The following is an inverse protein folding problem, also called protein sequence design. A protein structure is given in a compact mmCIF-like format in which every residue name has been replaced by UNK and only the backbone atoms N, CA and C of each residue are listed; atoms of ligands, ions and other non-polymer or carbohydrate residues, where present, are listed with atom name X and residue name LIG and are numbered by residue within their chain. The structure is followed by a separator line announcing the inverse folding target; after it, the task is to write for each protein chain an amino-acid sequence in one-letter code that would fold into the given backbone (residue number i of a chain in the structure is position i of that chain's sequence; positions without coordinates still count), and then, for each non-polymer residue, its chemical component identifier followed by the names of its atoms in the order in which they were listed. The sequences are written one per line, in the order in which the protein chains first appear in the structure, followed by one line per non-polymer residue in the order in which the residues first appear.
data_IF_184206501639
#
_entry.id   IF_184206501639
#
_cell.length_a   1.000
_cell.length_b   1.000
_cell.length_c   1.000
_cell.angle_alpha   90.00
_cell.angle_beta   90.00
_cell.angle_gamma   90.00
#
_symmetry.space_group_name_H-M   'P 1'
#
loop_
_entity.id
_entity.type
_entity.pdbx_description
1 polymer ?
#
# COMPACT_ATOMS: atom_id res chain seq x y z
N UNK A 1 30.02 -7.47 -12.79
CA UNK A 1 30.18 -6.49 -11.94
C UNK A 1 29.32 -7.48 -10.24
N UNK A 2 30.28 -7.86 -9.27
CA UNK A 2 29.76 -8.35 -8.36
C UNK A 2 29.60 -7.49 -7.68
N UNK A 3 28.00 -7.59 -6.27
CA UNK A 3 27.56 -6.55 -5.41
C UNK A 3 28.64 -7.34 -4.37
N UNK A 4 29.30 -6.07 -3.55
CA UNK A 4 30.09 -6.44 -2.54
C UNK A 4 29.73 -6.13 -1.70
N UNK A 5 30.22 -6.40 -0.21
CA UNK A 5 29.37 -5.43 0.99
C UNK A 5 29.42 -4.51 1.26
N UNK A 6 29.85 -3.67 0.60
CA UNK A 6 29.81 -2.36 0.78
C UNK A 6 28.82 -1.82 0.09
N UNK A 7 28.60 -2.49 -1.43
CA UNK A 7 27.53 -1.94 -2.36
C UNK A 7 26.12 -1.91 -1.45
N UNK A 8 26.10 -3.27 -1.00
CA UNK A 8 24.77 -3.93 0.04
C UNK A 8 24.59 -2.43 0.74
N UNK A 9 25.99 -2.27 2.10
CA UNK A 9 25.65 -1.15 3.08
C UNK A 9 25.20 -0.02 2.16
N UNK A 10 25.70 0.73 1.14
CA UNK A 10 24.95 1.60 0.30
C UNK A 10 23.77 1.65 -0.17
N UNK A 11 22.86 0.29 -0.49
CA UNK A 11 22.09 0.00 -1.02
C UNK A 11 20.97 0.37 -0.40
N UNK A 12 21.16 -0.53 1.33
CA UNK A 12 20.56 -0.27 2.56
C UNK A 12 20.28 1.16 2.81
N UNK A 13 21.27 1.80 2.84
CA UNK A 13 21.62 3.16 3.60
C UNK A 13 20.48 4.56 2.27
N UNK A 14 20.94 3.74 1.38
CA UNK A 14 19.36 4.82 -0.36
C UNK A 14 18.41 4.07 0.61
N UNK A 15 17.89 3.01 0.51
CA UNK A 15 16.53 2.66 0.70
C UNK A 15 16.19 3.68 1.87
N UNK A 16 16.94 3.76 3.64
CA UNK A 16 16.54 4.01 4.38
C UNK A 16 16.41 5.53 4.44
N UNK A 17 17.12 6.36 3.40
CA UNK A 17 16.98 7.72 2.89
C UNK A 17 15.37 7.99 2.29
N UNK A 18 15.19 6.64 1.86
CA UNK A 18 13.69 6.85 1.04
C UNK A 18 13.86 6.84 -0.79
N UNK A 19 15.25 6.64 -0.88
CA UNK A 19 15.25 6.20 -2.63
C UNK A 19 14.71 5.29 -3.01
N UNK A 20 14.40 5.54 -4.07
CA UNK A 20 13.94 3.96 -4.63
C UNK A 20 14.73 3.08 -5.67
N UNK A 21 14.89 1.88 -5.78
CA UNK A 21 15.77 0.47 -6.35
C UNK A 21 16.36 1.45 -7.66
N UNK A 22 15.87 1.99 -8.63
CA UNK A 22 16.82 2.85 -9.59
C UNK A 22 17.87 3.28 -9.02
N UNK A 23 17.47 4.61 -8.06
CA UNK A 23 18.22 5.36 -7.49
C UNK A 23 19.38 4.37 -6.52
N UNK A 24 19.22 3.82 -5.91
CA UNK A 24 19.94 3.08 -5.16
C UNK A 24 20.75 2.44 -5.99
N UNK A 25 20.23 1.39 -7.21
CA UNK A 25 21.20 0.86 -7.88
C UNK A 25 22.39 1.72 -8.51
N UNK A 26 21.69 3.14 -8.89
CA UNK A 26 22.61 3.63 -9.65
C UNK A 26 24.03 4.37 -9.01
N UNK A 27 23.10 4.59 -7.30
CA UNK A 27 24.88 4.81 -6.58
C UNK A 27 25.84 3.60 -6.61
N UNK A 28 25.72 2.67 -6.80
CA UNK A 28 26.60 1.48 -6.74
C UNK A 28 26.92 0.94 -8.11
N UNK A 29 26.48 1.80 -9.00
CA UNK A 29 27.22 1.51 -10.72
C UNK A 29 26.25 0.00 -10.79
N UNK A 30 24.94 -0.08 -10.49
CA UNK A 30 24.12 -1.45 -10.72
C UNK A 30 23.01 -0.73 -11.53
N UNK A 31 22.19 -1.86 -12.52
CA UNK A 31 20.92 -2.02 -12.65
C UNK A 31 19.63 -2.30 -11.48
N UNK A 32 18.68 -1.86 -11.90
CA UNK A 32 17.09 -2.14 -10.82
C UNK A 32 17.30 -3.66 -10.82
N UNK A 33 17.50 -4.08 -12.21
CA UNK A 33 17.39 -5.70 -12.21
C UNK A 33 18.14 -6.73 -11.84
N UNK A 34 19.81 -5.95 -11.14
CA UNK A 34 20.90 -6.41 -10.85
C UNK A 34 20.41 -6.92 -9.18
N UNK A 35 20.05 -5.66 -8.73
CA UNK A 35 19.23 -5.67 -7.49
C UNK A 35 17.90 -6.78 -7.50
N UNK A 36 17.47 -6.98 -7.93
CA UNK A 36 15.99 -8.09 -8.22
C UNK A 36 16.48 -9.75 -7.85
N UNK A 37 17.53 -9.69 -9.00
CA UNK A 37 18.80 -10.82 -8.85
C UNK A 37 19.35 -11.37 -7.39
N UNK A 38 19.91 -10.34 -7.15
CA UNK A 38 20.54 -10.37 -5.71
C UNK A 38 19.28 -10.53 -4.32
N UNK A 39 18.23 -9.98 -4.53
CA UNK A 39 17.48 -10.01 -3.61
C UNK A 39 16.60 -11.89 -3.61
N UNK A 40 17.01 -12.20 -4.86
CA UNK A 40 16.36 -13.62 -5.38
C UNK A 40 17.56 -14.63 -4.65
N UNK A 41 18.60 -14.28 -4.77
CA UNK A 41 19.82 -15.28 -4.47
C UNK A 41 20.34 -15.42 -2.94
N UNK A 42 19.79 -13.99 -2.54
CA UNK A 42 20.15 -14.08 -0.96
C UNK A 42 19.02 -13.26 -0.02
N UNK A 43 18.28 -13.79 0.37
CA UNK A 43 17.12 -13.70 1.02
C UNK A 43 17.66 -12.85 2.22
N UNK A 44 18.65 -13.51 3.48
CA UNK A 44 18.91 -12.18 4.36
C UNK A 44 19.19 -10.57 3.84
N UNK A 45 19.85 -10.70 2.56
CA UNK A 45 20.00 -9.27 2.28
C UNK A 45 18.36 -9.16 1.65
N UNK A 46 17.36 -9.35 0.97
CA UNK A 46 15.81 -8.98 0.68
C UNK A 46 15.40 -8.87 2.36
N UNK A 47 15.64 -9.68 3.13
CA UNK A 47 14.78 -8.86 4.45
C UNK A 47 15.08 -7.45 5.31
N UNK A 48 16.82 -7.60 4.94
CA UNK A 48 17.47 -6.05 5.72
C UNK A 48 16.75 -5.07 4.69
N UNK A 49 16.66 -5.16 3.37
CA UNK A 49 15.96 -4.15 2.60
C UNK A 49 14.49 -4.05 2.30
N UNK A 50 13.66 -4.77 2.60
CA UNK A 50 12.48 -4.79 3.08
C UNK A 50 12.28 -4.19 4.27
N UNK A 51 13.58 -4.03 5.47
CA UNK A 51 13.50 -3.55 7.07
C UNK A 51 14.03 -2.03 6.74
N UNK A 52 14.65 -2.04 6.09
CA UNK A 52 15.80 -0.57 5.03
C UNK A 52 13.97 0.43 4.54
N UNK A 53 13.29 0.03 3.76
CA UNK A 53 11.86 0.27 3.30
C UNK A 53 10.87 0.66 4.52
N UNK A 54 10.94 -0.33 6.00
CA UNK A 54 10.01 0.05 6.80
C UNK A 54 10.55 1.05 7.63
N UNK A 55 11.95 1.26 7.49
CA UNK A 55 12.21 2.39 7.85
C UNK A 55 11.91 3.80 7.30
N UNK A 56 12.07 3.87 6.21
CA UNK A 56 11.77 4.61 5.48
C UNK A 56 10.05 5.21 5.60
N UNK A 57 9.34 4.57 5.04
CA UNK A 57 7.96 4.82 5.44
C UNK A 57 7.34 5.26 7.01
N UNK A 58 8.04 4.38 8.09
CA UNK A 58 8.08 5.25 9.17
C UNK A 58 7.59 6.64 9.49
N UNK A 59 9.05 6.99 8.68
CA UNK A 59 9.13 8.39 8.47
C UNK A 59 7.72 9.53 8.15
N UNK A 60 7.54 9.09 6.99
CA UNK A 60 6.47 9.70 6.65
C UNK A 60 4.75 9.02 6.91
N UNK A 61 4.53 7.93 8.03
CA UNK A 61 4.06 7.88 8.85
C UNK A 61 3.73 8.82 9.50
N UNK A 62 4.71 9.13 10.36
CA UNK A 62 5.19 10.06 11.37
C UNK A 62 4.71 11.87 11.28
N UNK A 63 5.01 11.56 9.51
CA UNK A 63 4.78 13.14 9.26
C UNK A 63 3.71 13.19 8.46
N UNK A 64 2.65 12.13 7.83
CA UNK A 64 1.13 12.09 7.85
C UNK A 64 0.37 12.27 8.97
N UNK A 65 0.83 11.83 10.06
CA UNK A 65 -0.08 11.82 11.40
C UNK A 65 -0.07 13.40 11.77
N UNK A 66 1.35 13.62 12.20
CA UNK A 66 1.58 15.33 12.47
C UNK A 66 0.73 16.17 11.71
N UNK A 67 0.64 16.44 10.16
CA UNK A 67 -0.22 16.62 9.06
C UNK A 67 -1.57 16.56 9.56
N UNK A 68 -2.14 15.44 9.72
CA UNK A 68 -3.40 14.76 9.92
C UNK A 68 -4.21 15.67 11.34
N UNK A 69 -3.22 15.12 12.24
CA UNK A 69 -3.53 16.52 13.63
C UNK A 69 -3.53 17.25 14.20
N UNK A 70 -2.18 18.16 13.19
CA UNK A 70 -1.78 19.71 13.65
C UNK A 70 -1.47 20.43 12.12
N UNK A 71 -0.92 19.98 11.57
CA UNK A 71 -0.63 20.52 9.93
C UNK A 71 -2.20 21.04 9.62
N UNK A 72 -3.59 20.97 9.94
CA UNK A 72 -4.53 21.13 9.19
C UNK A 72 -4.76 20.86 7.96
N UNK A 73 -4.02 19.69 7.15
CA UNK A 73 -4.08 19.42 5.58
C UNK A 73 -4.98 18.23 5.46
N UNK A 74 -6.06 18.50 5.27
CA UNK A 74 -7.86 17.67 5.02
C UNK A 74 -7.17 16.37 4.05
N UNK A 75 -6.19 16.48 3.42
CA UNK A 75 -5.71 15.49 2.15
C UNK A 75 -5.09 14.29 3.15
N UNK A 76 -4.79 14.76 4.15
CA UNK A 76 -3.24 13.55 4.96
C UNK A 76 -4.61 13.26 6.36
N UNK A 77 -5.59 14.43 6.35
CA UNK A 77 -7.07 13.53 7.43
C UNK A 77 -7.71 12.96 6.64
N UNK A 78 -8.14 13.12 5.38
CA UNK A 78 -8.80 11.60 4.99
C UNK A 78 -8.22 10.60 4.71
N UNK A 79 -6.91 10.32 4.05
CA UNK A 79 -6.19 8.93 3.91
C UNK A 79 -5.64 8.36 5.25
N UNK A 80 -5.96 9.05 6.26
CA UNK A 80 -5.69 8.95 8.03
C UNK A 80 -6.88 7.93 8.01
N UNK A 81 -8.17 8.77 8.27
CA UNK A 81 -9.53 8.09 8.19
C UNK A 81 -9.96 6.60 7.33
N UNK A 82 -9.32 7.31 6.23
CA UNK A 82 -9.33 5.77 4.93
C UNK A 82 -8.67 4.62 5.67
N UNK A 83 -7.60 4.94 6.03
CA UNK A 83 -6.88 3.54 6.71
C UNK A 83 -7.28 2.92 8.14
N UNK A 84 -7.63 3.78 8.78
CA UNK A 84 -7.50 3.34 10.63
C UNK A 84 -9.35 2.92 10.68
N UNK A 85 -10.10 3.42 9.60
CA UNK A 85 -11.70 3.06 9.69
C UNK A 85 -12.30 2.81 8.84
N UNK A 86 -11.52 2.06 7.59
CA UNK A 86 -11.69 1.90 6.57
C UNK A 86 -13.71 1.06 6.49
N UNK A 87 -14.13 0.52 7.22
CA UNK A 87 -15.92 0.24 7.01
C UNK A 87 -16.09 1.42 7.02
N UNK A 88 -15.96 2.51 7.92
CA UNK A 88 -16.94 3.95 8.01
C UNK A 88 -16.11 5.05 6.79
N UNK A 89 -15.29 4.74 6.29
CA UNK A 89 -14.89 5.80 5.17
C UNK A 89 -14.21 5.65 4.08
N UNK A 90 -13.93 3.98 3.96
CA UNK A 90 -13.08 3.41 2.35
C UNK A 90 -14.64 3.99 1.52
N UNK A 91 -14.16 4.58 -0.07
CA UNK A 91 -15.41 4.55 -1.16
C UNK A 91 -16.25 3.39 -1.38
N UNK A 92 -17.60 3.66 -0.94
CA UNK A 92 -18.29 2.72 -1.16
C UNK A 92 -18.02 2.40 -2.93
N UNK A 93 -18.13 0.83 -2.98
CA UNK A 93 -17.61 0.18 -4.54
C UNK A 93 -19.34 0.27 -4.89
N UNK A 94 -18.96 0.02 -6.92
CA UNK A 94 -20.04 0.44 -6.91
C UNK A 94 -21.21 -0.91 -7.37
N UNK A 95 -20.19 -1.87 -6.75
CA UNK A 95 -20.66 -3.40 -6.54
C UNK A 95 -21.50 -3.80 -5.29
N UNK A 96 -21.22 -3.15 -4.51
CA UNK A 96 -22.32 -2.87 -3.24
C UNK A 96 -23.65 -2.55 -3.25
N UNK A 97 -23.26 -1.29 -4.53
CA UNK A 97 -25.00 -0.80 -4.44
C UNK A 97 -25.41 -1.40 -5.76
N UNK A 98 -25.24 -2.83 -6.78
CA UNK A 98 -25.26 -3.84 -7.57
C UNK A 98 -26.24 -4.99 -6.85
N UNK A 99 -25.67 -5.27 -5.58
CA UNK A 99 -26.15 -6.25 -4.99
C UNK A 99 -27.10 -5.75 -4.01
N UNK A 100 -27.20 -4.45 -3.49
CA UNK A 100 -28.04 -3.79 -2.78
C UNK A 100 -29.50 -4.10 -3.43
N UNK A 101 -29.25 -3.43 -4.63
CA UNK A 101 -30.66 -3.48 -5.76
C UNK A 101 -30.80 -4.57 -6.56
N UNK A 102 -30.05 -5.52 -6.89
CA UNK A 102 -30.26 -6.98 -7.28
C UNK A 102 -31.21 -7.72 -5.29
N UNK A 103 -31.03 -7.63 -4.51
CA UNK A 103 -31.49 -8.05 -3.31
C UNK A 103 -32.70 -7.42 -3.40
N UNK A 104 -33.66 -6.39 -3.70
CA UNK A 104 -34.59 -5.36 -3.65
C UNK A 104 -35.21 -5.64 -4.61
N UNK A 105 -34.97 -6.17 -5.73
CA UNK A 105 -35.47 -6.75 -6.57
C UNK A 105 -36.00 -8.20 -6.75
N UNK A 106 -35.41 -9.10 -6.09
CA UNK A 106 -35.40 -10.23 -5.51
C UNK A 106 -36.68 -10.65 -4.56
N UNK A 107 -36.54 -9.40 -3.48
CA UNK A 107 -37.88 -9.51 -2.50
C UNK A 107 -38.96 -8.87 -3.07
N UNK A 108 -39.13 -7.76 -4.27
CA UNK A 108 -40.08 -7.26 -4.84
C UNK A 108 -40.50 -8.36 -6.02
N UNK A 109 -40.03 -9.40 -6.30
CA UNK A 109 -40.31 -10.57 -7.31
C UNK A 109 -41.32 -11.39 -6.59
N UNK A 110 -40.59 -11.72 -5.02
CA UNK A 110 -41.51 -12.53 -4.30
C UNK A 110 -42.33 -12.13 -4.05
N UNK A 111 -42.21 -10.89 -3.34
CA UNK A 111 -43.79 -10.29 -2.77
C UNK A 111 -44.95 -10.19 -4.02
N UNK A 112 -44.29 -10.35 -5.21
CA UNK A 112 -45.52 -9.96 -6.22
C UNK A 112 -45.71 -11.91 -6.53
N UNK A 113 -45.00 -12.52 -6.62
CA UNK A 113 -45.42 -14.01 -6.72
C UNK A 113 -46.27 -14.50 -5.30
N UNK A 114 -46.26 -13.74 -4.35
CA UNK A 114 -47.17 -14.47 -3.13
C UNK A 114 -48.62 -14.24 -3.05
N UNK A 115 -48.91 -13.91 -3.99
CA UNK A 115 -50.13 -13.50 -4.02
C UNK A 115 -51.12 -14.62 -5.04
N UNK A 116 -51.84 -15.65 -4.21
CA UNK A 116 -52.71 -16.51 -4.95
C UNK A 116 -53.47 -16.15 -5.85
N UNK A 117 -53.25 -16.46 -7.17
CA UNK A 117 -54.37 -17.08 -7.91
C UNK A 117 -55.99 -17.36 -7.47
N UNK A 118 -56.89 -15.92 -7.19
CA UNK A 118 -58.41 -16.72 -6.54
C UNK A 118 -59.16 -17.51 -8.02
#
# INVERSE_FOLDING_TARGET
MKIDASAKDQILGALCAGADLALAGNIVGCTRQAIYKLRKRDPAFAELMDEARDLADEKVVRSLYEMATKGNNVTACIFWLKNRQPLKWRDRRDQDRADETAGALTRFLQEQNATPSV
#
